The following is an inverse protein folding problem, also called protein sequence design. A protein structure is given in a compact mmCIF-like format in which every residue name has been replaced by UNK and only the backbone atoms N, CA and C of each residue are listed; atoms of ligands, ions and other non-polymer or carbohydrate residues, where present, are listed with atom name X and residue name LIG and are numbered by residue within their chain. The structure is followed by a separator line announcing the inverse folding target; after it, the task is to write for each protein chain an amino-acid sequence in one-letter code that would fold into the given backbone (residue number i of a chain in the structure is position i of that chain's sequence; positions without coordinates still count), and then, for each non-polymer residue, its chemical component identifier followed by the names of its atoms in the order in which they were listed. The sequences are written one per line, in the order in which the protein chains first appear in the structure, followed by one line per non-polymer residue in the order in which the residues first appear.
data_IF_942276224594
#
_entry.id   IF_942276224594
#
_cell.length_a   1.000
_cell.length_b   1.000
_cell.length_c   1.000
_cell.angle_alpha   90.00
_cell.angle_beta   90.00
_cell.angle_gamma   90.00
#
_symmetry.space_group_name_H-M   'P 1'
#
loop_
_entity.id
_entity.type
_entity.pdbx_description
1 polymer ?
#
# COMPACT_ATOMS: atom_id res chain seq x y z
N UNK A 1 -56.01 27.93 -15.61
CA UNK A 1 -55.12 27.01 -15.41
C UNK A 1 -55.48 26.43 -14.18
N UNK A 2 -55.43 25.29 -13.83
CA UNK A 2 -56.32 24.93 -12.98
C UNK A 2 -55.03 24.64 -11.46
N UNK A 3 -55.86 24.97 -10.13
CA UNK A 3 -54.78 24.87 -9.21
C UNK A 3 -54.09 23.43 -9.43
N UNK A 4 -53.92 22.59 -9.75
CA UNK A 4 -53.40 21.17 -9.82
C UNK A 4 -52.32 21.11 -10.49
N UNK A 5 -52.15 21.89 -11.52
CA UNK A 5 -50.98 22.13 -12.51
C UNK A 5 -49.52 22.97 -11.75
N UNK A 6 -50.07 23.65 -10.83
CA UNK A 6 -48.90 24.69 -9.97
C UNK A 6 -47.89 23.70 -8.99
N UNK A 7 -48.70 22.94 -8.50
CA UNK A 7 -48.58 21.86 -7.22
C UNK A 7 -47.20 20.60 -8.06
N UNK A 8 -47.12 20.30 -9.62
CA UNK A 8 -46.51 19.37 -9.73
C UNK A 8 -45.00 20.29 -10.21
N UNK A 9 -44.96 21.44 -10.85
CA UNK A 9 -43.44 21.64 -10.71
C UNK A 9 -43.20 22.61 -9.28
N UNK A 10 -43.74 22.22 -8.20
CA UNK A 10 -43.59 23.39 -7.38
C UNK A 10 -42.68 22.27 -6.44
N UNK A 11 -43.15 20.49 -6.12
CA UNK A 11 -42.45 20.19 -5.60
C UNK A 11 -40.81 20.01 -6.38
N UNK A 12 -40.41 19.52 -7.22
CA UNK A 12 -39.31 18.94 -7.56
C UNK A 12 -38.45 20.95 -7.61
N UNK A 13 -39.17 21.65 -8.09
CA UNK A 13 -38.26 23.30 -7.61
C UNK A 13 -38.14 23.58 -5.97
N UNK A 14 -39.11 23.38 -5.03
CA UNK A 14 -38.45 23.18 -3.83
C UNK A 14 -37.28 22.09 -3.26
N UNK A 15 -37.29 21.07 -4.19
CA UNK A 15 -36.55 19.74 -3.48
C UNK A 15 -35.05 20.33 -4.33
N UNK A 16 -35.06 21.12 -5.24
CA UNK A 16 -33.62 21.34 -6.25
C UNK A 16 -33.28 22.53 -5.32
N UNK A 17 -34.15 23.85 -4.73
CA UNK A 17 -33.67 24.27 -3.74
C UNK A 17 -32.74 24.13 -2.63
N UNK A 18 -33.77 22.88 -1.71
CA UNK A 18 -33.03 22.29 -1.06
C UNK A 18 -31.86 21.45 -1.13
N UNK A 19 -31.80 21.09 -2.73
CA UNK A 19 -30.24 20.19 -2.60
C UNK A 19 -28.97 21.24 -3.37
N UNK A 20 -29.84 22.16 -3.63
CA UNK A 20 -28.51 23.56 -3.84
C UNK A 20 -28.32 24.12 -2.31
N UNK A 21 -29.05 24.51 -1.71
CA UNK A 21 -28.93 24.76 -0.10
C UNK A 21 -28.03 23.75 0.64
N UNK A 22 -28.25 22.73 0.18
CA UNK A 22 -27.20 21.28 0.93
C UNK A 22 -25.71 21.79 0.65
N UNK A 23 -25.89 21.66 -0.87
CA UNK A 23 -24.38 21.59 -1.27
C UNK A 23 -23.96 23.34 -0.72
N UNK A 24 -25.06 24.28 -0.77
CA UNK A 24 -24.09 25.73 -0.58
C UNK A 24 -23.79 25.84 0.99
N UNK A 25 -24.60 24.69 1.98
CA UNK A 25 -24.67 24.88 3.24
C UNK A 25 -23.09 23.66 3.23
N UNK A 26 -22.94 22.64 2.94
CA UNK A 26 -21.80 21.59 3.30
C UNK A 26 -20.48 22.25 2.83
N UNK A 27 -20.51 22.78 1.50
CA UNK A 27 -19.49 23.72 1.12
C UNK A 27 -18.95 24.93 2.04
N UNK A 28 -20.04 25.62 2.27
CA UNK A 28 -20.09 27.13 3.24
C UNK A 28 -19.49 26.30 5.03
N UNK A 29 -20.00 25.09 5.11
CA UNK A 29 -19.61 24.33 6.36
C UNK A 29 -18.07 23.93 6.60
N UNK A 30 -17.52 23.36 5.35
CA UNK A 30 -16.36 23.01 4.66
C UNK A 30 -15.38 24.11 4.58
N UNK A 31 -15.93 25.18 4.08
CA UNK A 31 -14.68 26.31 3.81
C UNK A 31 -15.03 27.25 5.54
N UNK A 32 -15.76 27.17 6.59
CA UNK A 32 -15.71 27.84 7.54
C UNK A 32 -15.20 26.70 9.04
N UNK A 33 -15.07 25.62 8.81
CA UNK A 33 -14.23 25.07 9.71
C UNK A 33 -13.09 25.26 9.33
N UNK A 34 -12.24 25.48 10.66
CA UNK A 34 -10.80 26.02 10.90
C UNK A 34 -10.35 24.51 10.56
N UNK A 35 -9.91 24.32 9.84
CA UNK A 35 -9.05 23.10 8.96
C UNK A 35 -7.74 23.47 9.98
N UNK A 36 -7.29 22.23 10.51
CA UNK A 36 -5.86 22.15 10.86
C UNK A 36 -5.24 22.34 9.62
N UNK A 37 -4.32 23.00 9.50
CA UNK A 37 -3.26 22.99 8.65
C UNK A 37 -2.30 22.01 9.26
N UNK A 38 -1.79 21.15 7.18
CA UNK A 38 -0.61 20.19 7.91
C UNK A 38 0.57 20.72 8.18
N UNK A 39 1.42 20.34 9.04
CA UNK A 39 2.44 21.01 9.14
C UNK A 39 3.71 20.21 8.77
N UNK A 40 3.50 18.44 8.61
CA UNK A 40 4.26 17.39 8.45
C UNK A 40 4.70 17.76 6.93
N UNK A 41 5.95 17.42 6.70
CA UNK A 41 6.95 17.70 5.74
C UNK A 41 7.55 15.79 5.05
N UNK A 42 6.34 15.33 3.94
CA UNK A 42 6.42 14.10 3.65
C UNK A 42 7.91 14.30 2.80
N UNK A 43 8.41 12.64 2.72
CA UNK A 43 9.02 12.29 1.75
C UNK A 43 8.13 12.19 0.34
N UNK A 44 8.92 13.01 -0.68
CA UNK A 44 8.11 13.34 -2.00
C UNK A 44 9.25 13.13 -2.69
N UNK A 45 8.62 11.89 -3.95
CA UNK A 45 9.61 11.27 -4.75
C UNK A 45 9.09 10.53 -5.70
N UNK A 46 10.60 10.06 -6.38
CA UNK A 46 10.75 8.58 -7.54
C UNK A 46 11.13 7.32 -7.83
N UNK A 47 10.36 6.31 -7.42
CA UNK A 47 11.16 5.12 -8.04
C UNK A 47 11.59 4.92 -9.24
N UNK A 48 13.06 4.87 -9.13
CA UNK A 48 13.48 4.89 -10.42
C UNK A 48 14.30 3.32 -10.79
N UNK A 49 13.33 2.54 -11.52
CA UNK A 49 14.00 1.07 -12.07
C UNK A 49 14.52 1.41 -13.58
N UNK A 50 15.40 2.07 -13.82
CA UNK A 50 15.68 2.60 -14.89
C UNK A 50 17.45 1.46 -15.15
N UNK A 51 17.77 1.10 -16.07
CA UNK A 51 19.53 0.61 -16.27
C UNK A 51 21.16 0.77 -15.90
N UNK A 52 21.12 2.53 -16.23
CA UNK A 52 22.03 2.99 -16.18
C UNK A 52 22.15 4.32 -15.47
N UNK A 53 23.41 4.44 -14.72
CA UNK A 53 23.53 5.36 -13.93
C UNK A 53 23.39 6.84 -14.51
N UNK A 54 23.18 6.95 -15.72
CA UNK A 54 23.42 8.11 -16.38
C UNK A 54 21.64 8.64 -16.56
N UNK A 55 21.00 7.45 -16.50
CA UNK A 55 19.24 7.50 -16.50
C UNK A 55 18.98 8.12 -15.46
N UNK A 56 19.12 7.52 -14.00
CA UNK A 56 18.86 7.68 -12.79
C UNK A 56 19.48 9.20 -12.58
N UNK A 57 20.72 9.61 -12.87
CA UNK A 57 20.91 11.22 -12.96
C UNK A 57 20.24 12.14 -13.26
N UNK A 58 19.97 11.89 -14.56
CA UNK A 58 18.95 12.51 -15.65
C UNK A 58 17.80 12.33 -15.11
N UNK A 59 16.93 11.39 -14.53
CA UNK A 59 16.06 11.19 -13.51
C UNK A 59 16.16 12.26 -12.03
N UNK A 60 17.17 12.37 -11.36
CA UNK A 60 17.76 13.16 -10.50
C UNK A 60 17.56 14.36 -10.71
N UNK A 61 18.17 14.77 -11.55
CA UNK A 61 18.34 16.48 -12.20
C UNK A 61 16.77 17.16 -12.57
N UNK A 62 16.34 16.14 -13.40
CA UNK A 62 14.64 16.81 -13.83
C UNK A 62 13.84 17.28 -12.54
N UNK A 63 14.02 16.61 -11.39
CA UNK A 63 13.29 16.45 -10.26
C UNK A 63 13.72 16.96 -9.15
N UNK A 64 15.21 16.84 -8.81
CA UNK A 64 15.64 17.43 -7.51
C UNK A 64 15.43 18.91 -7.01
N UNK A 65 14.75 19.68 -8.01
CA UNK A 65 13.28 20.91 -7.33
C UNK A 65 12.91 20.37 -6.82
N UNK A 66 11.37 19.82 -7.04
CA UNK A 66 10.73 19.56 -6.61
C UNK A 66 10.37 18.08 -5.98
N UNK A 67 11.21 17.50 -5.07
CA UNK A 67 10.97 16.14 -5.05
C UNK A 67 12.59 16.01 -3.45
N UNK A 68 12.01 15.54 -2.37
CA UNK A 68 13.17 15.14 -1.15
C UNK A 68 13.60 13.80 -1.40
N UNK A 69 13.28 12.61 -2.08
CA UNK A 69 13.26 11.72 -2.34
C UNK A 69 13.65 11.13 -3.56
N UNK A 70 14.74 9.77 -3.61
CA UNK A 70 15.06 9.02 -4.45
C UNK A 70 14.87 7.78 -4.48
N UNK A 71 13.72 6.87 -4.45
CA UNK A 71 14.09 5.55 -4.18
C UNK A 71 15.02 4.53 -5.90
N UNK A 72 15.53 4.14 -5.28
CA UNK A 72 16.83 3.31 -6.53
C UNK A 72 16.35 1.84 -6.33
N UNK A 73 15.30 1.70 -6.86
CA UNK A 73 14.44 0.18 -7.36
C UNK A 73 15.06 -0.44 -8.52
N UNK A 74 16.27 -1.23 -7.90
CA UNK A 74 16.77 -1.94 -9.24
C UNK A 74 16.97 -3.68 -8.79
N UNK A 75 16.24 -3.58 -8.01
CA UNK A 75 16.50 -4.83 -7.23
C UNK A 75 16.41 -6.20 -8.60
N UNK A 76 15.62 -5.98 -9.70
CA UNK A 76 16.18 -7.12 -10.37
C UNK A 76 16.37 -6.62 -11.57
N UNK A 77 17.06 -5.64 -11.67
CA UNK A 77 18.45 -5.73 -12.85
C UNK A 77 19.58 -5.48 -12.45
N UNK A 78 20.47 -5.36 -13.81
CA UNK A 78 22.18 -5.68 -13.53
C UNK A 78 22.40 -4.77 -13.13
N UNK A 79 21.53 -3.41 -12.60
CA UNK A 79 22.42 -2.41 -11.99
C UNK A 79 22.60 -2.55 -10.41
N UNK A 80 21.21 -3.33 -10.11
CA UNK A 80 21.54 -3.79 -8.67
C UNK A 80 22.57 -4.79 -7.82
N UNK A 81 23.17 -5.25 -9.24
CA UNK A 81 24.54 -6.14 -9.18
C UNK A 81 25.65 -5.92 -9.18
N UNK A 82 25.89 -4.25 -9.65
CA UNK A 82 27.01 -3.67 -9.74
C UNK A 82 27.03 -2.53 -8.68
N UNK A 83 28.12 -2.91 -7.59
CA UNK A 83 27.86 -1.93 -6.25
C UNK A 83 28.96 -0.72 -6.70
N UNK A 84 29.28 -0.44 -7.60
CA UNK A 84 30.10 0.82 -7.82
C UNK A 84 29.26 1.85 -8.74
N UNK A 85 28.37 1.34 -9.69
CA UNK A 85 27.00 1.88 -10.00
C UNK A 85 26.18 2.51 -8.66
N UNK A 86 25.71 1.74 -8.00
CA UNK A 86 24.77 1.95 -6.84
C UNK A 86 25.11 2.97 -5.91
N UNK A 87 26.33 2.74 -5.63
CA UNK A 87 27.27 3.79 -4.77
C UNK A 87 27.04 5.44 -5.16
N UNK A 88 27.58 5.08 -6.81
CA UNK A 88 27.52 6.60 -7.86
C UNK A 88 26.15 7.05 -7.84
N UNK A 89 24.89 6.03 -8.22
CA UNK A 89 23.54 6.90 -8.44
C UNK A 89 23.13 7.41 -6.61
N UNK A 90 23.73 7.03 -5.66
CA UNK A 90 22.98 7.15 -4.27
C UNK A 90 23.89 8.49 -3.60
N UNK A 91 25.07 8.38 -4.20
CA UNK A 91 26.01 9.38 -3.86
C UNK A 91 25.49 10.69 -3.91
N UNK A 92 25.14 10.32 -5.89
CA UNK A 92 24.99 11.70 -6.28
C UNK A 92 23.43 12.33 -6.10
N UNK A 93 22.23 11.31 -5.69
CA UNK A 93 21.19 11.72 -5.09
C UNK A 93 21.01 12.54 -3.77
N UNK A 94 22.49 12.09 -2.87
CA UNK A 94 22.64 11.96 -1.24
C UNK A 94 23.17 13.88 -1.58
N UNK A 95 24.12 14.14 -2.36
CA UNK A 95 24.65 15.26 -2.69
C UNK A 95 23.77 16.29 -3.51
N UNK A 96 22.94 15.79 -4.21
CA UNK A 96 21.66 16.64 -4.99
C UNK A 96 20.81 16.97 -4.08
N UNK A 97 20.87 16.38 -2.54
CA UNK A 97 20.24 16.94 -1.34
C UNK A 97 18.65 16.55 -1.27
N UNK A 98 18.83 14.61 -1.90
CA UNK A 98 17.21 14.01 -1.70
C UNK A 98 18.07 12.82 -0.66
N UNK A 99 17.14 12.51 0.11
CA UNK A 99 16.85 11.29 0.71
C UNK A 99 16.88 10.05 -0.09
N UNK A 100 17.60 9.02 0.27
CA UNK A 100 17.38 7.63 -0.53
C UNK A 100 16.99 6.40 0.16
N UNK A 101 16.09 5.77 -0.59
CA UNK A 101 16.01 4.59 -0.16
C UNK A 101 16.51 3.64 -1.52
N UNK A 102 16.78 2.43 -0.70
CA UNK A 102 17.72 1.07 -2.03
C UNK A 102 16.97 0.09 -2.22
N UNK A 103 16.77 -0.40 -3.15
CA UNK A 103 16.27 -2.10 -3.36
C UNK A 103 17.34 -2.71 -4.05
N UNK A 104 18.25 -3.43 -4.10
CA UNK A 104 18.67 -4.19 -4.09
C UNK A 104 18.25 -5.90 -4.14
N UNK A 105 17.20 -6.23 -4.17
CA UNK A 105 16.86 -7.68 -4.66
C UNK A 105 16.77 -8.04 -3.19
N UNK A 106 16.11 -9.27 -3.16
CA UNK A 106 15.93 -10.37 -2.39
C UNK A 106 16.92 -11.27 -1.87
N UNK A 107 17.19 -11.62 -0.98
CA UNK A 107 17.91 -12.98 -0.12
C UNK A 107 16.60 -14.09 0.09
N UNK A 108 16.80 -14.92 -1.00
CA UNK A 108 15.74 -15.78 -1.21
C UNK A 108 16.51 -17.68 -1.43
N UNK A 109 16.12 -17.80 -0.81
CA UNK A 109 16.53 -20.10 -0.66
C UNK A 109 16.43 -20.45 -1.99
N UNK A 110 14.85 -19.82 -2.45
CA UNK A 110 14.24 -20.19 -3.76
C UNK A 110 14.99 -19.63 -5.21
N UNK A 111 15.32 -18.26 -5.43
CA UNK A 111 15.61 -17.96 -6.30
C UNK A 111 17.30 -16.82 -5.67
N UNK A 112 18.56 -17.75 -6.81
CA UNK A 112 19.66 -17.49 -6.70
C UNK A 112 19.58 -16.49 -7.74
N UNK A 113 18.92 -15.96 -8.62
CA UNK A 113 19.07 -14.74 -9.86
C UNK A 113 19.05 -13.00 -8.89
N UNK A 114 18.26 -13.61 -7.80
CA UNK A 114 17.91 -12.17 -7.15
C UNK A 114 18.70 -11.64 -6.13
N UNK A 115 20.29 -12.77 -5.69
CA UNK A 115 20.86 -12.28 -4.41
C UNK A 115 22.14 -11.47 -5.08
N UNK A 116 22.38 -10.20 -4.91
CA UNK A 116 23.37 -9.35 -5.19
C UNK A 116 24.38 -9.76 -4.05
N UNK A 117 25.14 -8.83 -4.11
CA UNK A 117 26.65 -8.45 -3.61
C UNK A 117 25.96 -8.05 -2.01
N UNK A 118 24.77 -7.13 -1.98
CA UNK A 118 24.64 -6.80 -0.86
C UNK A 118 24.51 -7.69 0.15
N UNK A 119 23.25 -9.05 0.06
CA UNK A 119 23.29 -9.78 0.78
C UNK A 119 24.73 -10.81 1.12
N UNK A 120 26.09 -10.84 0.62
CA UNK A 120 26.82 -11.59 0.84
C UNK A 120 27.75 -11.05 1.94
N UNK A 121 27.36 -9.63 2.69
CA UNK A 121 28.25 -8.97 3.41
C UNK A 121 27.64 -9.11 4.57
N UNK A 122 27.57 -9.30 5.90
CA UNK A 122 26.70 -8.60 7.48
C UNK A 122 25.76 -7.37 7.13
N UNK A 123 24.47 -7.13 7.46
CA UNK A 123 23.80 -6.22 7.30
C UNK A 123 24.45 -5.25 8.64
N UNK A 124 24.16 -5.71 9.48
CA UNK A 124 25.38 -4.58 10.38
C UNK A 124 26.76 -3.44 10.09
N UNK A 125 27.35 -4.05 9.38
CA UNK A 125 28.05 -3.63 8.61
C UNK A 125 27.74 -3.11 7.62
N UNK A 126 27.13 -2.63 6.64
CA UNK A 126 25.83 -1.82 5.43
C UNK A 126 25.30 -1.28 6.27
N UNK A 127 25.08 -1.33 7.52
CA UNK A 127 24.40 0.21 8.32
C UNK A 127 25.01 0.72 8.30
N UNK A 128 26.03 0.44 8.94
CA UNK A 128 26.73 1.06 9.60
C UNK A 128 27.86 2.19 8.50
N UNK A 129 28.27 1.61 7.29
CA UNK A 129 28.88 1.68 5.93
C UNK A 129 27.67 3.14 5.59
N UNK A 130 26.58 2.73 4.96
CA UNK A 130 26.00 3.38 4.73
C UNK A 130 25.23 4.36 5.82
N UNK A 131 24.97 4.15 6.95
CA UNK A 131 24.72 5.73 7.68
C UNK A 131 26.17 6.69 8.06
N UNK A 132 27.45 6.02 7.76
CA UNK A 132 28.32 7.02 7.71
C UNK A 132 28.82 8.16 6.55
N UNK A 133 28.34 7.35 5.23
CA UNK A 133 28.27 7.54 3.99
C UNK A 133 27.10 8.90 3.68
N UNK A 134 25.45 8.34 4.50
CA UNK A 134 24.91 9.12 3.67
C UNK A 134 24.29 10.27 4.98
N UNK A 135 24.55 9.53 5.88
CA UNK A 135 23.95 10.01 7.49
C UNK A 135 22.31 9.51 7.37
N UNK A 136 22.10 10.72 7.97
CA UNK A 136 20.10 10.68 7.92
C UNK A 136 19.58 10.75 6.68
N UNK A 137 20.39 10.66 5.57
CA UNK A 137 19.61 11.09 4.17
C UNK A 137 19.34 9.08 3.76
N UNK A 138 20.02 8.98 4.02
CA UNK A 138 19.83 6.85 4.05
C UNK A 138 18.77 6.58 4.80
N UNK A 139 17.60 6.23 4.61
CA UNK A 139 16.31 6.20 5.34
C UNK A 139 16.20 4.44 5.15
N UNK A 140 16.29 3.89 3.83
CA UNK A 140 16.27 2.56 4.46
C UNK A 140 16.41 1.70 3.07
N UNK A 141 15.75 0.43 2.97
CA UNK A 141 15.93 -0.90 2.27
C UNK A 141 14.22 -0.89 1.44
N UNK A 142 14.13 -0.81 0.40
CA UNK A 142 13.33 -1.58 -0.37
C UNK A 142 13.46 -2.92 -0.03
N UNK A 143 12.37 -3.63 0.26
CA UNK A 143 12.34 -5.31 0.42
C UNK A 143 10.94 -6.10 -0.17
N UNK A 144 11.16 -7.19 -0.53
CA UNK A 144 10.47 -8.06 -1.14
C UNK A 144 9.05 -7.29 -1.34
N UNK A 145 8.90 -7.15 -2.88
CA UNK A 145 7.69 -6.51 -3.21
C UNK A 145 6.23 -6.86 -2.80
N UNK A 146 5.27 -6.86 -2.69
CA UNK A 146 4.31 -7.27 -2.70
C UNK A 146 3.81 -8.16 -2.02
N UNK A 147 4.30 -8.91 -0.37
CA UNK A 147 4.21 -9.95 0.08
C UNK A 147 2.56 -10.43 0.50
N UNK A 148 1.94 -9.63 0.74
CA UNK A 148 0.50 -9.70 1.21
C UNK A 148 -0.03 -10.03 -0.43
N UNK A 149 -0.34 -9.05 -1.39
CA UNK A 149 -0.58 -9.05 -2.52
C UNK A 149 -0.24 -10.35 -3.56
N UNK A 150 0.92 -11.07 -3.87
CA UNK A 150 1.23 -12.23 -3.97
C UNK A 150 0.49 -13.35 -3.17
N UNK A 151 -0.21 -13.57 -1.81
CA UNK A 151 -0.50 -13.97 -1.13
C UNK A 151 -1.46 -13.97 -1.99
N UNK A 152 -2.46 -13.59 -2.18
CA UNK A 152 -4.06 -13.00 -3.10
C UNK A 152 -3.52 -13.43 -4.13
N UNK A 153 -2.95 -13.32 -4.78
CA UNK A 153 -2.60 -13.96 -6.49
C UNK A 153 -2.22 -15.17 -6.27
N UNK A 154 -1.30 -16.06 -5.97
CA UNK A 154 -1.35 -17.62 -5.79
C UNK A 154 -1.95 -18.22 -6.33
N UNK A 155 -1.54 -18.88 -6.91
CA UNK A 155 -2.34 -20.60 -7.23
C UNK A 155 -2.14 -21.48 -6.32
N UNK A 156 -2.58 -21.08 -5.29
CA UNK A 156 -2.13 -21.85 -4.05
C UNK A 156 -2.27 -23.84 -4.39
N UNK A 157 -4.06 -23.83 -5.06
CA UNK A 157 -4.17 -25.18 -4.90
C UNK A 157 -3.14 -26.27 -6.01
N UNK A 158 -3.22 -25.32 -6.67
CA UNK A 158 -2.07 -26.20 -8.04
C UNK A 158 -0.61 -25.91 -7.31
N UNK A 159 -0.20 -24.89 -6.79
CA UNK A 159 0.97 -25.54 -5.43
C UNK A 159 1.12 -26.57 -4.70
N UNK A 160 -0.34 -26.78 -4.28
CA UNK A 160 -0.14 -28.05 -3.17
C UNK A 160 -0.31 -29.48 -3.82
N UNK A 161 -0.67 -29.00 -5.19
CA UNK A 161 -1.32 -30.37 -5.63
C UNK A 161 -0.18 -30.98 -6.56
N UNK A 162 0.86 -30.37 -6.82
CA UNK A 162 2.26 -30.38 -7.30
C UNK A 162 3.56 -31.00 -5.70
N UNK A 163 3.02 -30.34 -4.74
CA UNK A 163 4.37 -30.62 -3.82
C UNK A 163 3.40 -31.54 -2.03
N UNK A 164 2.57 -31.53 -2.29
CA UNK A 164 1.64 -32.70 -1.03
C UNK A 164 2.59 -33.67 -0.84
N UNK A 165 3.06 -34.43 -1.76
CA UNK A 165 4.08 -35.36 -1.43
C UNK A 165 4.70 -35.37 -0.54
N UNK A 166 5.62 -34.29 -0.54
CA UNK A 166 6.44 -33.74 -0.05
C UNK A 166 6.33 -33.40 1.68
N UNK A 167 5.31 -32.73 1.57
CA UNK A 167 4.65 -32.22 2.73
C UNK A 167 4.48 -33.45 4.15
N UNK A 168 4.01 -34.20 3.86
CA UNK A 168 3.62 -35.29 5.09
C UNK A 168 5.31 -35.90 4.96
N UNK A 169 6.28 -35.58 4.66
CA UNK A 169 7.85 -36.22 5.25
C UNK A 169 8.30 -35.01 5.60
N UNK A 170 8.16 -34.19 6.04
CA UNK A 170 8.72 -33.10 6.75
C UNK A 170 8.20 -32.31 7.88
N UNK A 171 9.09 -32.79 9.09
CA UNK A 171 8.69 -32.46 10.17
C UNK A 171 8.92 -30.90 10.85
N UNK A 172 8.28 -29.88 10.21
CA UNK A 172 8.39 -28.28 10.18
C UNK A 172 6.66 -28.18 10.40
N UNK A 173 6.71 -27.15 11.88
CA UNK A 173 5.49 -26.39 11.80
C UNK A 173 5.22 -25.98 10.57
N UNK A 174 5.76 -24.87 9.84
CA UNK A 174 4.91 -24.40 8.79
C UNK A 174 4.29 -25.40 7.37
N UNK A 175 5.32 -26.18 7.16
CA UNK A 175 5.01 -27.66 6.64
C UNK A 175 3.55 -27.91 6.72
N UNK A 176 3.57 -28.46 8.05
CA UNK A 176 2.53 -28.79 8.77
C UNK A 176 1.02 -27.97 8.73
N UNK A 177 0.98 -26.54 8.98
CA UNK A 177 0.37 -26.15 8.31
C UNK A 177 -0.44 -25.92 7.17
N UNK A 178 0.60 -25.53 6.10
CA UNK A 178 0.56 -26.06 4.90
C UNK A 178 -0.24 -27.45 4.32
N UNK A 179 0.02 -28.10 4.55
CA UNK A 179 -0.59 -29.37 4.92
C UNK A 179 -2.34 -29.35 5.10
N UNK A 180 -2.06 -28.81 6.06
CA UNK A 180 -3.76 -28.58 7.26
C UNK A 180 -4.62 -27.91 6.10
N UNK A 181 -3.76 -27.11 5.51
CA UNK A 181 -4.81 -25.92 4.20
C UNK A 181 -4.77 -26.92 3.06
N UNK A 182 -3.89 -27.40 3.19
CA UNK A 182 -4.23 -28.38 1.70
C UNK A 182 -5.34 -29.39 2.12
N UNK A 183 -5.28 -30.27 3.44
CA UNK A 183 -6.36 -31.37 3.14
C UNK A 183 -7.76 -30.47 3.55
N UNK A 184 -7.52 -29.49 4.29
CA UNK A 184 -9.29 -28.53 4.02
C UNK A 184 -9.29 -28.24 2.59
N UNK A 185 -8.61 -27.64 1.60
CA UNK A 185 -9.41 -27.43 0.32
C UNK A 185 -9.76 -28.62 -0.26
N UNK A 186 -8.82 -29.75 -0.48
CA UNK A 186 -9.55 -30.85 -0.60
C UNK A 186 -10.85 -31.69 -0.03
N UNK A 187 -11.25 -31.03 1.15
CA UNK A 187 -12.43 -31.52 1.81
C UNK A 187 -13.53 -30.74 1.43
N UNK A 188 -12.80 -29.55 0.83
CA UNK A 188 -14.04 -28.35 0.22
C UNK A 188 -14.52 -28.87 -1.24
N UNK A 189 -13.09 -29.47 -2.07
CA UNK A 189 -13.43 -30.05 -3.51
C UNK A 189 -14.87 -31.18 -3.63
N UNK A 190 -14.25 -32.64 -2.46
CA UNK A 190 -15.48 -33.47 -2.53
C UNK A 190 -16.89 -32.94 -1.81
N UNK A 191 -16.65 -32.16 -0.85
CA UNK A 191 -17.77 -32.01 0.36
C UNK A 191 -18.29 -30.84 -0.29
N UNK A 192 -18.01 -29.68 -0.48
CA UNK A 192 -18.60 -28.27 -0.82
C UNK A 192 -19.05 -27.30 -0.04
N UNK A 193 -18.39 -27.99 1.14
CA UNK A 193 -18.33 -26.71 2.57
C UNK A 193 -17.25 -26.98 2.44
N UNK A 194 -16.85 -25.33 2.79
CA UNK A 194 -15.75 -24.38 3.13
C UNK A 194 -15.02 -24.56 4.28
N UNK A 195 -13.76 -24.53 4.78
CA UNK A 195 -13.37 -24.80 5.91
C UNK A 195 -13.37 -23.03 6.12
N UNK A 196 -13.99 -23.00 7.41
CA UNK A 196 -13.99 -21.68 7.61
C UNK A 196 -12.66 -20.88 9.27
N UNK A 197 -11.49 -22.01 8.86
CA UNK A 197 -10.41 -21.58 9.72
C UNK A 197 -9.25 -20.86 9.03
N UNK A 198 -9.83 -19.58 8.97
CA UNK A 198 -8.94 -18.77 8.34
C UNK A 198 -7.25 -17.60 9.52
N UNK A 199 -7.55 -18.60 10.46
CA UNK A 199 -6.89 -18.51 11.73
C UNK A 199 -5.64 -19.01 11.56
N UNK A 200 -5.50 -20.63 10.91
CA UNK A 200 -4.16 -21.01 10.39
C UNK A 200 -3.62 -20.29 9.13
N UNK A 201 -4.66 -20.20 8.25
CA UNK A 201 -3.52 -19.27 7.47
C UNK A 201 -2.96 -17.69 7.56
N UNK A 202 -3.94 -16.83 8.23
CA UNK A 202 -2.89 -15.61 9.07
C UNK A 202 -2.34 -16.07 9.64
N UNK A 203 -1.95 -17.11 10.68
CA UNK A 203 -1.01 -17.68 11.34
C UNK A 203 0.30 -18.04 10.71
N UNK A 204 -0.19 -18.49 9.12
CA UNK A 204 0.78 -19.41 8.47
C UNK A 204 1.54 -18.22 7.75
N UNK A 205 0.57 -17.07 7.20
CA UNK A 205 1.25 -15.89 6.45
C UNK A 205 2.25 -14.92 7.75
N UNK A 206 2.03 -14.79 8.55
CA UNK A 206 2.42 -13.60 9.36
C UNK A 206 3.32 -14.53 9.87
N UNK A 207 3.72 -15.88 10.42
CA UNK A 207 4.39 -16.23 10.87
C UNK A 207 5.48 -17.41 10.21
N UNK A 208 5.24 -17.78 9.57
CA UNK A 208 5.70 -18.76 8.42
C UNK A 208 6.29 -17.97 7.03
N UNK A 209 5.52 -17.41 6.51
CA UNK A 209 6.20 -16.70 5.35
C UNK A 209 6.87 -15.49 5.27
N UNK A 210 6.66 -14.66 6.18
CA UNK A 210 6.89 -13.16 6.71
C UNK A 210 8.12 -13.69 7.87
N UNK A 211 8.10 -14.07 8.58
CA UNK A 211 8.90 -13.98 9.75
C UNK A 211 10.06 -15.00 9.94
N UNK A 212 9.70 -16.36 9.60
CA UNK A 212 10.78 -17.52 9.01
C UNK A 212 10.75 -17.90 8.15
N UNK A 213 9.86 -17.46 7.23
CA UNK A 213 10.57 -18.20 5.43
C UNK A 213 11.21 -16.59 4.61
N UNK A 214 11.77 -15.62 5.46
CA UNK A 214 12.11 -14.39 5.08
C UNK A 214 13.61 -14.25 5.24
N UNK A 215 14.04 -14.67 5.34
CA UNK A 215 15.35 -14.52 6.23
C UNK A 215 16.68 -13.34 5.50
N UNK A 216 15.98 -12.42 4.74
CA UNK A 216 16.15 -11.21 4.07
C UNK A 216 15.35 -10.18 5.40
N UNK A 217 14.43 -10.34 5.47
CA UNK A 217 13.30 -9.11 5.92
C UNK A 217 14.14 -9.59 7.69
N UNK A 218 14.49 -11.04 8.18
CA UNK A 218 14.80 -10.90 9.14
C UNK A 218 16.09 -10.49 9.28
N UNK A 219 17.37 -10.68 8.52
CA UNK A 219 18.29 -10.03 8.77
C UNK A 219 18.54 -8.49 8.45
N UNK A 220 17.94 -7.70 8.11
CA UNK A 220 17.51 -6.44 8.24
C UNK A 220 16.97 -5.88 9.28
N UNK A 221 15.98 -6.22 9.69
CA UNK A 221 15.52 -6.03 10.86
C UNK A 221 16.24 -6.26 12.07
N UNK A 222 17.51 -7.65 12.26
CA UNK A 222 18.21 -7.90 13.41
C UNK A 222 19.42 -6.64 13.21
N UNK A 223 19.02 -5.73 11.85
CA UNK A 223 20.67 -4.95 12.09
C UNK A 223 20.10 -3.56 12.43
N UNK A 224 18.91 -3.63 12.33
CA UNK A 224 17.60 -2.53 12.39
C UNK A 224 17.62 -1.61 11.34
N UNK A 225 17.88 -1.97 10.08
CA UNK A 225 17.83 -1.32 8.48
C UNK A 225 16.02 -1.06 8.63
N UNK A 226 15.48 0.13 8.66
CA UNK A 226 14.68 0.58 8.42
C UNK A 226 14.12 -0.10 7.01
N UNK A 227 12.91 -0.85 7.07
CA UNK A 227 12.62 -1.74 5.91
C UNK A 227 11.25 -1.17 5.49
N UNK A 228 11.46 -1.26 3.79
CA UNK A 228 9.94 -0.56 3.04
C UNK A 228 9.53 -1.56 1.94
N UNK A 229 8.41 -1.95 2.39
CA UNK A 229 7.66 -2.26 0.79
C UNK A 229 6.68 -1.84 0.50
N UNK A 230 6.17 -2.34 -0.82
CA UNK A 230 4.96 -1.73 -1.06
C UNK A 230 4.14 -2.78 -1.55
N UNK A 231 2.71 -2.71 -1.13
CA UNK A 231 1.64 -3.56 -1.57
C UNK A 231 -0.17 -3.12 -1.50
N UNK A 232 -0.69 -4.05 -2.00
CA UNK A 232 -2.04 -3.37 -2.37
C UNK A 232 -2.76 -4.19 -1.86
N UNK A 233 -2.73 -4.81 -1.13
CA UNK A 233 -3.63 -5.70 0.68
C UNK A 233 -2.70 -5.89 1.49
N UNK A 234 -3.37 -6.48 2.60
CA UNK A 234 -2.76 -7.19 3.55
C UNK A 234 -2.08 -6.23 4.61
N UNK A 235 -2.11 -5.24 4.85
CA UNK A 235 -0.97 -4.20 4.73
C UNK A 235 -0.94 -4.74 6.97
N UNK A 236 -1.86 -4.78 7.03
CA UNK A 236 -2.18 -5.15 8.35
C UNK A 236 -1.35 -6.17 9.14
N UNK A 237 -1.30 -7.71 8.12
CA UNK A 237 -0.44 -8.70 8.22
C UNK A 237 1.47 -8.28 8.01
N UNK A 238 1.41 -7.42 7.23
CA UNK A 238 3.15 -7.11 7.07
C UNK A 238 3.31 -6.72 7.60
N UNK A 239 2.39 -5.32 8.48
CA UNK A 239 3.17 -4.68 9.75
C UNK A 239 3.14 -6.20 10.94
N UNK A 240 2.87 -7.37 11.11
CA UNK A 240 2.83 -8.27 12.39
C UNK A 240 4.08 -8.97 11.98
N UNK A 241 4.23 -9.27 10.42
CA UNK A 241 5.39 -9.81 9.76
C UNK A 241 6.57 -9.04 9.72
N UNK A 242 6.66 -8.13 10.17
CA UNK A 242 7.68 -7.77 10.75
C UNK A 242 8.21 -6.01 9.52
N UNK A 243 7.21 -5.75 8.89
CA UNK A 243 8.14 -4.74 8.15
C UNK A 243 7.62 -3.37 8.88
N UNK A 244 8.53 -2.18 8.68
CA UNK A 244 8.48 -0.99 9.50
C UNK A 244 8.09 -0.14 8.31
N UNK A 245 7.66 0.21 7.16
CA UNK A 245 6.79 1.19 6.85
C UNK A 245 6.55 0.54 5.55
N UNK A 246 5.14 0.37 5.41
CA UNK A 246 3.86 0.13 3.82
C UNK A 246 3.73 1.53 3.05
N UNK A 247 4.36 1.35 1.68
CA UNK A 247 3.83 2.01 0.38
C UNK A 247 2.30 1.45 0.04
N UNK A 248 1.09 1.80 0.41
CA UNK A 248 0.12 1.56 -0.47
C UNK A 248 0.01 1.96 -1.97
N UNK A 249 -0.04 0.57 -2.85
CA UNK A 249 -0.20 1.09 -4.20
C UNK A 249 -1.44 1.70 -4.23
N UNK A 250 -1.32 2.58 -5.36
CA UNK A 250 -2.06 3.21 -5.91
C UNK A 250 -2.38 3.50 -7.28
N UNK A 251 -3.07 1.93 -8.14
CA UNK A 251 -2.86 1.37 -9.26
C UNK A 251 -4.17 0.98 -9.42
N UNK A 252 -4.43 0.55 -10.82
CA UNK A 252 -5.21 0.37 -11.82
C UNK A 252 -6.21 0.71 -11.14
N UNK A 253 -7.60 0.08 -11.37
CA UNK A 253 -9.01 1.36 -11.36
C UNK A 253 -9.17 0.66 -9.54
N UNK A 254 -8.27 0.48 -9.14
CA UNK A 254 -8.64 0.47 -7.06
C UNK A 254 -9.31 1.74 -6.81
N UNK A 255 -10.01 1.34 -5.54
CA UNK A 255 -10.39 2.80 -4.61
C UNK A 255 -9.16 3.33 -4.00
N UNK A 256 -8.30 4.47 -4.49
CA UNK A 256 -7.71 5.48 -3.70
C UNK A 256 -7.37 6.03 -1.67
N UNK A 257 -9.41 5.92 -1.75
CA UNK A 257 -9.78 5.95 -0.14
C UNK A 257 -10.04 4.93 0.45
N UNK A 258 -9.75 3.79 -0.17
CA UNK A 258 -9.77 2.33 0.37
C UNK A 258 -8.86 1.94 0.82
N UNK A 259 -7.76 2.01 -0.62
CA UNK A 259 -6.35 1.60 0.04
C UNK A 259 -5.55 2.56 0.81
N UNK A 260 -5.78 3.93 1.21
CA UNK A 260 -5.34 4.76 2.29
C UNK A 260 -6.11 4.50 3.94
N UNK A 261 -7.45 4.47 3.77
CA UNK A 261 -8.00 4.18 5.13
C UNK A 261 -7.56 2.18 5.71
N UNK A 262 -6.96 1.74 4.50
CA UNK A 262 -6.52 -0.06 5.19
C UNK A 262 -5.10 0.15 5.60
N UNK A 263 -4.01 0.88 4.59
CA UNK A 263 -2.52 0.56 5.48
C UNK A 263 -2.41 2.20 6.85
N UNK A 264 -3.12 2.72 6.42
CA UNK A 264 -3.49 4.38 7.52
C UNK A 264 -4.11 3.32 8.77
N UNK A 265 -4.91 2.87 8.83
CA UNK A 265 -5.58 2.47 9.87
C UNK A 265 -4.24 1.38 10.35
N UNK A 266 -4.37 0.59 9.70
CA UNK A 266 -2.74 -0.70 9.88
C UNK A 266 -1.70 0.09 10.47
N UNK A 267 -1.15 0.99 10.36
CA UNK A 267 -0.20 1.75 10.33
C UNK A 267 -0.43 2.47 12.02
N UNK A 268 -1.42 3.17 12.15
CA UNK A 268 -1.94 4.03 13.29
C UNK A 268 -2.12 3.07 14.52
N UNK A 269 -2.91 1.99 14.53
CA UNK A 269 -2.98 0.92 15.66
C UNK A 269 -1.38 0.58 15.83
N UNK A 270 -1.28 0.00 15.08
CA UNK A 270 0.34 -0.38 15.17
C UNK A 270 1.65 0.48 15.63
N UNK A 271 1.45 1.53 15.65
CA UNK A 271 2.63 2.74 15.59
C UNK A 271 3.53 2.33 14.20
N UNK A 272 2.99 2.46 13.38
CA UNK A 272 4.19 2.82 12.59
C UNK A 272 3.93 3.62 11.09
N UNK A 273 4.96 4.32 10.58
CA UNK A 273 5.07 5.08 9.69
C UNK A 273 3.96 4.21 8.04
N UNK A 274 3.99 5.05 7.19
CA UNK A 274 2.97 4.83 6.34
C UNK A 274 3.42 5.60 4.73
N UNK A 275 2.99 5.05 3.66
CA UNK A 275 3.11 6.18 2.51
C UNK A 275 2.15 5.85 1.42
N UNK A 276 2.54 6.15 0.24
CA UNK A 276 1.36 5.36 -1.09
C UNK A 276 2.58 5.55 -1.98
N UNK A 277 2.62 4.43 -2.99
CA UNK A 277 3.37 4.34 -3.91
C UNK A 277 2.33 4.37 -5.38
N UNK A 278 2.55 5.16 -6.13
CA UNK A 278 1.38 5.45 -7.44
C UNK A 278 1.64 4.39 -8.48
N UNK A 279 1.30 3.61 -8.89
CA UNK A 279 1.63 2.82 -9.74
C UNK A 279 0.47 2.61 -11.22
N UNK A 280 0.94 1.69 -11.91
CA UNK A 280 -0.17 1.83 -13.11
C UNK A 280 -1.37 1.66 -13.01
N UNK A 281 -2.06 2.13 -13.77
CA UNK A 281 -3.70 2.15 -14.24
C UNK A 281 -3.67 1.15 -15.52
N UNK A 282 -2.76 1.24 -16.76
CA UNK A 282 -3.43 0.57 -17.81
C UNK A 282 -1.82 -0.44 -18.45
N UNK A 283 -2.11 -1.40 -19.04
CA UNK A 283 -1.15 -2.50 -19.00
C UNK A 283 -0.48 -1.93 -20.12
N UNK A 284 -0.79 -0.73 -21.29
CA UNK A 284 0.02 0.08 -22.49
C UNK A 284 0.01 1.18 -22.02
N UNK A 285 0.80 2.28 -23.00
CA UNK A 285 0.87 3.44 -22.84
C UNK A 285 -0.50 4.34 -23.33
N UNK A 286 -0.70 5.73 -22.39
CA UNK A 286 0.00 5.94 -20.89
C UNK A 286 0.14 4.69 -19.89
N UNK A 287 1.15 4.10 -18.83
CA UNK A 287 0.87 3.30 -18.24
C UNK A 287 0.02 3.75 -16.98
N UNK A 288 0.27 5.27 -16.72
CA UNK A 288 -0.32 5.95 -15.36
C UNK A 288 -0.94 6.59 -15.67
N UNK A 289 -2.45 6.78 -14.61
CA UNK A 289 -3.00 7.89 -14.90
C UNK A 289 -2.81 9.36 -14.87
N UNK A 290 -3.77 10.09 -16.11
CA UNK A 290 -3.36 11.70 -16.36
C UNK A 290 -3.02 12.10 -15.15
N UNK A 291 -2.30 13.66 -15.66
CA UNK A 291 -1.96 14.50 -14.48
C UNK A 291 -2.49 14.99 -13.64
N UNK A 292 -3.88 14.69 -13.92
CA UNK A 292 -4.66 15.70 -12.98
C UNK A 292 -4.82 14.46 -11.70
N UNK A 293 -5.32 13.01 -12.37
CA UNK A 293 -5.69 12.33 -11.65
C UNK A 293 -4.11 11.84 -10.70
N UNK A 294 -3.01 12.01 -11.17
CA UNK A 294 -2.10 11.42 -10.57
C UNK A 294 -1.65 12.77 -9.09
N UNK A 295 -2.06 13.83 -9.57
CA UNK A 295 -2.02 15.21 -8.48
C UNK A 295 -2.86 14.45 -7.46
N UNK A 296 -4.01 14.37 -7.82
CA UNK A 296 -5.32 14.20 -6.94
C UNK A 296 -4.97 13.09 -6.05
N UNK A 297 -3.95 11.70 -6.58
CA UNK A 297 -3.41 10.70 -5.42
C UNK A 297 -2.50 11.10 -4.73
N UNK A 298 -1.91 11.89 -5.01
CA UNK A 298 -0.75 12.56 -3.85
C UNK A 298 -1.35 13.60 -3.36
N UNK A 299 -2.40 14.38 -3.32
CA UNK A 299 -2.92 15.16 -2.94
C UNK A 299 -3.69 14.58 -1.23
N UNK A 300 -4.80 13.45 -1.65
CA UNK A 300 -5.16 12.71 -1.00
C UNK A 300 -4.53 12.10 -0.26
N UNK A 301 -3.38 11.28 -0.22
CA UNK A 301 -1.86 11.00 0.40
C UNK A 301 -1.57 11.94 1.35
N UNK A 302 -1.47 12.77 1.34
CA UNK A 302 -0.81 14.11 1.92
C UNK A 302 -2.00 14.56 2.86
N UNK A 303 -3.10 14.97 2.53
CA UNK A 303 -4.16 15.06 3.11
C UNK A 303 -4.56 14.07 4.45
N UNK A 304 -4.39 12.67 4.05
CA UNK A 304 -4.74 11.67 5.05
C UNK A 304 -3.15 11.73 5.55
N UNK A 305 -2.11 11.75 5.47
CA UNK A 305 -0.94 12.24 6.73
C UNK A 305 0.42 10.91 6.15
N UNK A 306 0.23 11.18 5.08
CA UNK A 306 1.37 9.69 4.17
C UNK A 306 2.68 10.62 4.91
N UNK A 307 3.12 9.66 5.60
CA UNK A 307 4.99 9.85 5.20
C UNK A 307 5.65 9.91 4.31
N UNK A 308 5.64 9.14 3.35
CA UNK A 308 5.70 8.78 1.97
C UNK A 308 5.09 8.65 0.88
N UNK A 309 5.09 9.74 -0.24
CA UNK A 309 4.09 9.86 -1.60
C UNK A 309 5.06 9.72 -2.73
N UNK A 310 5.35 8.74 -3.52
CA UNK A 310 6.27 8.19 -4.70
C UNK A 310 5.33 8.04 -6.01
N UNK A 311 5.92 8.47 -6.76
CA UNK A 311 5.44 7.54 -8.00
C UNK A 311 6.28 6.33 -8.45
N UNK A 312 6.02 5.23 -8.99
CA UNK A 312 6.83 4.48 -9.43
C UNK A 312 7.00 4.31 -11.07
N UNK A 313 8.17 5.32 -11.74
CA UNK A 313 8.97 4.97 -12.93
C UNK A 313 9.13 3.99 -13.68
N UNK A 314 8.65 2.85 -13.89
CA UNK A 314 9.06 2.01 -14.96
C UNK A 314 7.76 1.33 -15.05
N UNK A 315 7.25 1.09 -16.06
CA UNK A 315 6.88 -0.38 -16.94
C UNK A 315 7.66 -1.04 -17.91
N UNK A 316 6.61 -2.61 -18.38
CA UNK A 316 7.38 -3.24 -18.88
C UNK A 316 6.49 -2.91 -20.62
N UNK A 317 7.05 -2.84 -20.99
CA UNK A 317 6.72 -3.10 -23.29
C UNK A 317 7.02 -4.13 -23.85
N UNK A 318 6.19 -5.32 -24.05
CA UNK A 318 7.06 -6.62 -23.65
C UNK A 318 7.90 -7.15 -23.54
N UNK A 319 9.11 -7.27 -23.63
CA UNK A 319 10.19 -8.37 -22.83
C UNK A 319 11.01 -7.04 -22.81
N UNK A 320 11.01 -5.46 -22.81
CA UNK A 320 12.17 -4.88 -22.63
C UNK A 320 11.01 -3.73 -21.51
N UNK A 321 11.95 -2.65 -20.79
CA UNK A 321 12.10 -1.70 -19.62
C UNK A 321 11.50 -0.52 -20.07
N UNK A 322 10.13 0.26 -19.85
CA UNK A 322 10.35 1.56 -20.28
C UNK A 322 9.89 2.45 -18.75
N UNK A 323 10.05 3.54 -19.26
CA UNK A 323 9.92 4.82 -18.60
C UNK A 323 8.09 4.70 -18.41
N UNK A 324 7.64 4.81 -16.86
CA UNK A 324 5.76 4.91 -16.92
C UNK A 324 5.34 6.58 -16.79
N UNK A 325 6.33 7.42 -16.18
CA UNK A 325 6.07 9.02 -16.25
C UNK A 325 5.99 9.03 -17.50
N UNK A 326 5.40 10.24 -18.06
CA UNK A 326 5.31 11.45 -19.42
C UNK A 326 5.45 13.06 -18.34
N UNK A 327 5.60 13.63 -19.50
CA UNK A 327 5.30 14.99 -19.22
C UNK A 327 4.19 15.47 -18.03
N UNK A 328 2.98 15.58 -18.39
CA UNK A 328 2.15 15.66 -17.83
C UNK A 328 2.52 14.83 -15.84
N UNK A 329 2.97 13.98 -15.80
CA UNK A 329 2.85 13.65 -14.15
C UNK A 329 4.38 14.22 -13.61
N UNK A 330 5.06 14.33 -14.27
CA UNK A 330 6.13 15.98 -14.02
C UNK A 330 5.58 17.03 -13.41
N UNK A 331 4.62 17.46 -14.63
CA UNK A 331 4.17 18.79 -14.10
C UNK A 331 3.61 18.62 -12.95
N UNK A 332 2.77 17.15 -12.95
CA UNK A 332 1.91 16.44 -11.66
C UNK A 332 2.60 17.02 -10.27
N UNK A 333 4.07 16.21 -10.52
CA UNK A 333 4.40 16.36 -8.89
C UNK A 333 4.74 17.55 -8.74
N UNK A 334 5.68 18.64 -9.67
CA UNK A 334 5.92 19.34 -9.24
C UNK A 334 4.79 20.84 -9.14
N UNK A 335 3.59 20.65 -9.45
CA UNK A 335 2.68 21.31 -8.78
C UNK A 335 1.94 20.45 -7.44
N UNK A 336 2.17 19.79 -7.20
CA UNK A 336 1.90 18.56 -5.69
C UNK A 336 3.24 19.46 -4.77
N UNK A 337 4.02 19.31 -5.41
CA UNK A 337 5.29 19.89 -4.44
C UNK A 337 5.23 21.67 -4.04
N UNK A 338 4.60 22.21 -4.87
CA UNK A 338 4.46 23.67 -4.92
C UNK A 338 3.04 23.80 -4.09
N UNK A 339 2.21 23.22 -4.21
CA UNK A 339 0.86 23.53 -3.72
C UNK A 339 1.09 23.00 -1.89
N UNK A 340 2.25 22.12 -1.11
CA UNK A 340 2.25 21.42 -0.01
C UNK A 340 2.98 22.31 0.67
N UNK A 341 4.04 23.05 -0.06
CA UNK A 341 4.94 24.08 0.70
C UNK A 341 4.11 25.70 0.62
N UNK A 342 3.39 25.71 -0.64
CA UNK A 342 3.14 27.36 -0.51
C UNK A 342 1.48 27.37 0.02
N UNK A 343 0.36 26.95 0.12
CA UNK A 343 -0.65 26.68 0.02
C UNK A 343 -1.40 26.14 1.03
N UNK A 344 -2.16 26.32 2.00
CA UNK A 344 -2.75 25.96 3.14
C UNK A 344 -3.48 24.68 2.68
N UNK A 345 -2.91 23.32 3.22
CA UNK A 345 -3.85 21.76 3.07
C UNK A 345 -4.87 21.64 3.75
N UNK A 346 -5.94 21.22 3.84
CA UNK A 346 -6.95 20.77 4.90
C UNK A 346 -6.13 19.56 5.82
N UNK A 347 -5.76 19.34 6.82
CA UNK A 347 -5.50 17.92 7.46
C UNK A 347 -6.56 17.18 7.76
N UNK A 348 -6.47 15.89 7.10
CA UNK A 348 -7.25 14.95 7.14
C UNK A 348 -6.89 13.41 7.58
N UNK A 349 -5.60 13.73 7.96
CA UNK A 349 -4.94 12.29 8.89
C UNK A 349 -5.79 12.15 9.93
N UNK A 350 -6.40 12.63 11.05
CA UNK A 350 -7.23 12.55 12.26
C UNK A 350 -8.33 11.87 11.88
N UNK A 351 -8.64 10.30 12.16
CA UNK A 351 -9.34 9.60 12.00
C UNK A 351 -10.75 9.99 12.32
N UNK A 352 -11.63 10.29 11.63
CA UNK A 352 -13.30 10.54 12.40
C UNK A 352 -13.82 8.97 13.01
N UNK A 353 -13.82 7.99 12.28
CA UNK A 353 -14.07 6.56 11.82
C UNK A 353 -13.59 5.60 11.80
N UNK A 354 -13.82 4.02 12.26
CA UNK A 354 -12.92 3.08 12.03
C UNK A 354 -13.98 1.76 11.73
N UNK A 355 -13.59 1.16 10.51
CA UNK A 355 -14.20 0.13 10.48
C UNK A 355 -13.68 -1.22 11.09
N UNK A 356 -14.22 -2.43 11.46
CA UNK A 356 -13.59 -3.51 12.67
C UNK A 356 -13.48 -4.51 11.53
N UNK A 357 -12.53 -4.97 10.64
CA UNK A 357 -12.63 -6.62 10.22
C UNK A 357 -12.26 -7.51 10.45
N UNK A 358 -13.17 -8.55 10.77
CA UNK A 358 -12.46 -9.90 11.82
C UNK A 358 -10.69 -10.14 11.77
N UNK A 359 -10.42 -10.43 12.74
CA UNK A 359 -9.13 -10.42 13.06
C UNK A 359 -8.40 -11.62 12.20
N UNK A 360 -9.10 -12.76 11.49
CA UNK A 360 -8.17 -12.97 10.06
C UNK A 360 -8.87 -13.26 8.92
N UNK A 361 -9.57 -12.12 8.44
CA UNK A 361 -10.28 -12.04 7.34
C UNK A 361 -9.32 -11.75 6.57
N UNK A 362 -8.13 -12.36 5.65
CA UNK A 362 -7.37 -11.76 4.55
C UNK A 362 -8.30 -11.45 3.26
N UNK A 363 -9.45 -11.11 2.69
CA UNK A 363 -9.57 -11.11 1.66
C UNK A 363 -9.11 -9.62 0.65
N UNK A 364 -8.97 -9.72 -0.49
CA UNK A 364 -8.00 -8.72 -0.80
C UNK A 364 -8.91 -7.87 -1.21
N UNK A 365 -10.26 -7.64 -1.35
CA UNK A 365 -10.70 -6.34 -1.58
C UNK A 365 -10.92 -5.68 -2.74
N UNK A 366 -10.15 -6.34 -4.10
CA UNK A 366 -10.01 -5.75 -5.16
C UNK A 366 -11.45 -5.79 -6.20
N UNK A 367 -12.16 -7.17 -5.76
CA UNK A 367 -13.30 -6.89 -6.54
C UNK A 367 -14.13 -7.91 -5.50
N UNK A 368 -15.83 -7.80 -6.32
CA UNK A 368 -16.53 -8.78 -4.87
C UNK A 368 -16.04 -10.21 -5.07
N UNK A 369 -15.63 -10.76 -6.03
CA UNK A 369 -15.72 -11.86 -5.88
C UNK A 369 -14.23 -12.58 -5.85
N UNK A 370 -13.29 -11.43 -5.51
CA UNK A 370 -11.72 -11.84 -5.19
C UNK A 370 -11.31 -12.28 -3.89
N UNK A 371 -10.11 -13.24 -3.84
CA UNK A 371 -10.33 -14.28 -2.76
C UNK A 371 -10.27 -13.99 -1.79
N UNK A 372 -10.36 -14.92 -0.52
CA UNK A 372 -9.83 -14.61 0.65
C UNK A 372 -8.24 -15.55 0.95
N UNK A 373 -7.42 -14.72 1.23
CA UNK A 373 -6.14 -15.13 1.27
C UNK A 373 -5.23 -15.96 0.42
N UNK A 374 -6.46 -15.63 -1.15
CA UNK A 374 -5.46 -16.38 -1.93
C UNK A 374 -5.89 -18.18 -2.35
N UNK A 375 -7.00 -18.53 -1.18
CA UNK A 375 -7.44 -20.08 -1.21
C UNK A 375 -8.97 -19.81 -1.17
N UNK A 376 -9.55 -19.46 -0.21
CA UNK A 376 -11.41 -19.28 -0.42
C UNK A 376 -11.49 -18.28 -1.21
N UNK A 377 -13.00 -18.77 -2.34
CA UNK A 377 -13.71 -18.02 -2.68
C UNK A 377 -14.14 -16.72 -1.73
N UNK A 378 -14.70 -16.19 -2.22
CA UNK A 378 -15.92 -14.54 -1.42
C UNK A 378 -17.44 -15.52 -0.93
N UNK A 379 -17.21 -15.06 0.54
CA UNK A 379 -18.16 -15.99 1.09
C UNK A 379 -19.25 -14.90 1.44
N UNK A 380 -20.45 -15.13 2.45
CA UNK A 380 -21.03 -14.29 3.03
C UNK A 380 -20.88 -12.96 3.60
N UNK A 381 -19.42 -13.13 4.55
CA UNK A 381 -18.92 -11.59 5.24
C UNK A 381 -18.17 -10.99 3.93
N UNK A 382 -18.03 -11.43 2.98
CA UNK A 382 -17.87 -10.69 1.77
C UNK A 382 -18.43 -9.30 1.63
N UNK A 383 -20.05 -9.81 1.31
CA UNK A 383 -20.95 -8.90 0.39
C UNK A 383 -21.11 -8.12 1.78
N UNK A 384 -21.48 -8.61 2.95
CA UNK A 384 -21.40 -7.53 3.99
C UNK A 384 -20.48 -6.56 4.40
N UNK A 385 -18.64 -6.59 4.57
CA UNK A 385 -18.07 -6.27 4.75
C UNK A 385 -18.02 -5.02 3.39
N UNK A 386 -17.70 -5.63 2.05
CA UNK A 386 -18.09 -4.71 0.72
C UNK A 386 -19.14 -3.50 0.69
N UNK A 387 -20.15 -4.10 1.48
CA UNK A 387 -21.52 -2.79 1.69
C UNK A 387 -21.19 -1.90 2.74
N UNK A 388 -21.08 -2.21 4.17
CA UNK A 388 -20.53 -1.74 5.03
C UNK A 388 -19.25 -0.73 4.67
N UNK A 389 -18.23 -1.34 4.35
CA UNK A 389 -17.17 -0.46 3.66
C UNK A 389 -16.88 0.38 3.21
N UNK A 390 -17.89 0.05 1.93
CA UNK A 390 -18.73 1.07 0.84
C UNK A 390 -19.39 2.47 1.07
N UNK A 391 -20.04 1.76 1.97
CA UNK A 391 -20.41 3.48 2.79
C UNK A 391 -20.18 4.03 3.50
N UNK A 392 -19.09 3.81 4.31
CA UNK A 392 -18.48 4.32 4.71
C UNK A 392 -17.43 4.92 4.62
N UNK A 393 -17.08 4.82 3.65
CA UNK A 393 -16.18 5.26 2.90
C UNK A 393 -16.34 6.27 1.37
N UNK A 394 -17.89 6.40 1.14
CA UNK A 394 -18.77 7.24 1.01
C UNK A 394 -18.93 8.63 1.79
N UNK A 395 -19.07 8.19 3.33
CA UNK A 395 -19.84 8.58 4.29
C UNK A 395 -18.38 9.76 4.62
N UNK A 396 -17.11 9.57 4.90
CA UNK A 396 -15.40 9.19 5.54
C UNK A 396 -14.93 9.50 4.73
N UNK A 397 -14.42 8.69 3.26
CA UNK A 397 -13.58 9.22 2.68
C UNK A 397 -12.16 8.70 3.26
N UNK A 398 -11.01 9.73 3.23
CA UNK A 398 -10.08 9.31 3.74
C UNK A 398 -9.51 9.33 5.19
N UNK A 399 -10.82 10.08 6.13
CA UNK A 399 -10.78 10.26 7.33
C UNK A 399 -11.34 8.80 8.03
N UNK A 400 -12.05 7.95 7.15
CA UNK A 400 -11.82 6.38 8.14
C UNK A 400 -10.65 5.77 7.91
N UNK A 401 -10.34 4.94 9.19
CA UNK A 401 -9.37 3.69 9.31
C UNK A 401 -10.44 2.37 9.16
N UNK A 402 -9.40 1.79 8.47
CA UNK A 402 -9.88 0.29 7.97
C UNK A 402 -9.06 -0.96 8.61
N UNK A 403 -9.18 -1.39 9.64
CA UNK A 403 -8.45 -2.28 10.54
C UNK A 403 -8.87 -3.87 10.67
N UNK A 404 -7.68 -4.45 11.67
CA UNK A 404 -8.32 -5.65 12.23
C UNK A 404 -9.12 -5.91 13.24
N UNK A 405 -9.75 -6.77 13.96
CA UNK A 405 -9.87 -7.16 15.44
C UNK A 405 -8.55 -7.27 15.80
N UNK A 406 -7.68 -6.64 16.74
CA UNK A 406 -6.35 -7.82 17.43
C UNK A 406 -6.52 -7.46 18.95
N UNK A 407 -6.38 -8.04 19.62
CA UNK A 407 -6.62 -7.54 21.04
C UNK A 407 -4.83 -6.71 21.63
N UNK A 408 -3.85 -7.16 20.92
CA UNK A 408 -2.56 -6.25 20.84
C UNK A 408 -2.83 -4.83 20.52
N UNK A 409 -3.60 -4.79 19.74
CA UNK A 409 -3.61 -2.96 18.87
C UNK A 409 -5.22 -2.81 19.16
N UNK A 410 -5.82 -2.62 20.33
CA UNK A 410 -7.10 -2.10 20.66
C UNK A 410 -7.45 -0.80 20.41
N UNK A 411 -8.79 -0.97 18.92
CA UNK A 411 -9.31 0.76 19.01
C UNK A 411 -9.92 1.24 19.90
N UNK A 412 -9.95 1.28 21.34
CA UNK A 412 -10.07 1.67 22.22
C UNK A 412 -9.18 2.84 23.11
N UNK A 413 -7.95 2.22 22.60
CA UNK A 413 -6.77 3.15 22.78
C UNK A 413 -6.53 4.98 22.11
N UNK A 414 -7.40 4.29 20.83
CA UNK A 414 -7.72 5.76 19.86
C UNK A 414 -8.85 6.28 20.03
N UNK A 415 -8.47 7.94 19.56
CA UNK A 415 -9.89 8.78 19.89
C UNK A 415 -10.87 8.77 18.48
N UNK A 416 -11.45 7.50 18.35
CA UNK A 416 -12.18 7.40 17.28
C UNK A 416 -13.81 7.89 17.80
N UNK A 417 -13.91 9.00 16.77
CA UNK A 417 -15.59 9.49 17.24
C UNK A 417 -16.25 8.15 16.81
N UNK A 418 -16.44 7.11 15.82
CA UNK A 418 -17.01 6.35 15.56
C UNK A 418 -16.84 5.08 15.30
N UNK A 419 -17.06 3.97 15.74
CA UNK A 419 -16.80 2.69 16.16
C UNK A 419 -17.80 1.76 15.38
N UNK A 420 -17.64 1.45 14.34
CA UNK A 420 -18.01 0.11 13.42
C UNK A 420 -17.57 -1.04 13.03
N UNK A 421 -18.26 -2.07 13.48
CA UNK A 421 -17.99 -3.60 13.09
C UNK A 421 -18.64 -3.87 11.65
N UNK A 422 -17.79 -5.18 11.04
CA UNK A 422 -17.78 -5.10 9.39
C UNK A 422 -19.55 -5.96 9.42
N UNK A 423 -20.07 -6.60 10.88
CA UNK A 423 -22.09 -7.28 10.66
C UNK A 423 -22.56 -5.78 11.13
N UNK A 424 -21.86 -4.53 11.43
CA UNK A 424 -23.37 -3.41 11.10
C UNK A 424 -23.92 -3.02 10.21
N UNK A 425 -25.21 -3.05 10.79
CA UNK A 425 -25.85 -2.49 9.63
C UNK A 425 -25.81 -0.99 9.47
N UNK A 426 -25.41 0.07 8.17
CA UNK A 426 -25.11 1.05 8.08
C UNK A 426 -26.89 1.72 7.63
N UNK A 427 -27.68 2.63 8.19
CA UNK A 427 -29.28 3.07 7.69
C UNK A 427 -28.74 4.05 7.70
N UNK A 428 -28.31 4.68 6.15
CA UNK A 428 -28.30 6.25 5.71
C UNK A 428 -28.76 5.93 4.53
#
# INVERSE_FOLDING_TARGET
MTKLGIKKFLIPVFLIIILIGSIVGLNSYYLNTTQEVIDSKPYVGIAFCGKTTDEAKTQIDRTKNYTNLFILDTGRSELSRNQTAVIEICNYAVESGLNIIVNLGITSPYENDTTTWFWDQPMSEIKKNWTERWGNQFLGVYYNDEPGGIQLDGYWVEFYEQHSDNFSKVEHPAIKSLQQIYLKMLYHAENKILPQDYDLEADFFVNYVLKEGDPGLAALNAAGITTFTSDYGLYWFDYLGGYEVLLAQLGWNASVAQQIALVKGAARLQDKEWGTIITWKYGEPPFLDNGEQIYNQMLSSYQAGADYIVIFNYATLGNESAPAMVEEHYLALERFWKDIHYKKQSNLSTPEAVLILPSNYGWGMRHHDDTIWGFWPSDDKTEQIGTVMGKLLAIYGVTLDIVYEDARYPVSKMDYKQVYYWNTTIVR
#
